data_IF_055425163323
#
_entry.id   IF_055425163323
#
_cell.length_a   1.000
_cell.length_b   1.000
_cell.length_c   1.000
_cell.angle_alpha   90.00
_cell.angle_beta   90.00
_cell.angle_gamma   90.00
#
_symmetry.space_group_name_H-M   'P 1'
#
loop_
_entity.id
_entity.type
_entity.pdbx_description
1 polymer ?
#
# COMPACT_ATOMS: atom_id res chain seq x y z
N UNK A 1 -4.16 17.27 4.96
CA UNK A 1 -4.67 16.71 5.99
C UNK A 1 -4.63 15.16 6.14
N UNK A 2 -4.52 14.33 7.29
CA UNK A 2 -4.04 13.34 6.76
C UNK A 2 -5.59 12.13 7.38
N UNK A 3 -5.48 11.24 6.82
CA UNK A 3 -6.61 9.98 6.93
C UNK A 3 -6.45 9.14 7.85
N UNK A 4 -5.92 9.49 9.32
CA UNK A 4 -5.68 8.46 10.44
C UNK A 4 -6.83 7.41 10.37
N UNK A 5 -7.63 7.96 9.80
CA UNK A 5 -8.47 6.18 10.36
C UNK A 5 -9.40 5.80 9.04
N UNK A 6 -8.76 5.65 7.78
CA UNK A 6 -8.85 5.14 6.56
C UNK A 6 -8.86 3.86 6.77
N UNK A 7 -9.65 3.16 6.70
CA UNK A 7 -9.70 1.80 6.84
C UNK A 7 -9.75 0.74 5.24
N UNK A 8 -10.35 1.36 4.33
CA UNK A 8 -10.37 0.87 3.19
C UNK A 8 -9.77 2.18 1.99
N UNK A 9 -8.68 1.69 1.18
CA UNK A 9 -8.48 2.34 -0.28
C UNK A 9 -8.51 1.91 -1.03
N UNK A 10 -9.05 2.36 -2.33
CA UNK A 10 -9.22 1.46 -3.63
C UNK A 10 -8.55 2.75 -5.07
N UNK A 11 -7.23 2.49 -4.79
CA UNK A 11 -6.91 3.33 -6.34
C UNK A 11 -6.93 2.04 -7.00
N UNK A 12 -7.64 1.33 -7.93
CA UNK A 12 -7.02 0.03 -8.96
C UNK A 12 -6.95 0.95 -10.64
N UNK A 13 -6.43 0.31 -11.64
CA UNK A 13 -6.54 0.87 -12.78
C UNK A 13 -5.76 2.32 -12.50
N UNK A 14 -5.05 3.27 -11.61
CA UNK A 14 -4.57 4.62 -11.52
C UNK A 14 -3.36 4.30 -12.72
N UNK A 15 -3.43 4.33 -13.62
CA UNK A 15 -2.04 3.82 -14.91
C UNK A 15 -0.92 5.71 -14.95
N UNK A 16 -1.22 6.44 -14.23
CA UNK A 16 -1.08 7.77 -13.92
C UNK A 16 -0.25 7.71 -12.40
N UNK A 17 -0.66 6.89 -11.42
CA UNK A 17 -0.07 6.72 -9.93
C UNK A 17 1.48 6.21 -10.10
N UNK A 18 2.53 7.21 -9.84
CA UNK A 18 3.82 6.63 -9.81
C UNK A 18 4.22 6.26 -8.22
N UNK A 19 3.49 7.17 -7.51
CA UNK A 19 4.44 7.10 -5.96
C UNK A 19 3.01 7.17 -5.81
N UNK A 20 2.93 6.06 -4.52
CA UNK A 20 2.52 5.77 -3.06
C UNK A 20 3.20 6.32 -2.09
N UNK A 21 2.46 7.47 -1.34
CA UNK A 21 3.07 7.74 -0.02
C UNK A 21 2.54 7.05 1.31
N UNK A 22 3.31 7.40 2.22
CA UNK A 22 2.91 6.44 3.00
C UNK A 22 1.44 6.06 3.61
N UNK A 23 1.17 5.24 4.14
CA UNK A 23 -0.33 4.44 4.11
C UNK A 23 -0.80 4.98 5.16
N UNK A 24 -2.26 5.03 5.60
CA UNK A 24 -2.43 5.46 7.04
C UNK A 24 -2.52 3.90 8.05
N UNK A 25 -1.93 4.29 9.23
CA UNK A 25 -1.81 3.76 10.23
C UNK A 25 -3.03 2.64 10.63
N UNK A 26 -4.19 3.04 10.29
CA UNK A 26 -5.48 2.00 10.33
C UNK A 26 -5.86 1.59 8.91
N UNK A 27 -4.99 1.59 8.09
CA UNK A 27 -5.76 1.03 7.01
C UNK A 27 -5.65 -0.30 6.39
N UNK A 28 -6.79 -1.20 6.56
CA UNK A 28 -7.22 -3.07 6.53
C UNK A 28 -6.78 -3.52 5.12
N UNK A 29 -7.57 -2.53 4.38
CA UNK A 29 -7.77 -2.92 2.46
C UNK A 29 -7.09 -1.83 2.37
N UNK A 30 -6.37 -2.25 0.86
CA UNK A 30 -5.55 -1.35 -0.08
C UNK A 30 -5.62 -2.17 -1.39
N UNK A 31 -6.08 -1.65 -2.54
CA UNK A 31 -6.05 -2.09 -3.69
C UNK A 31 -5.37 -0.88 -4.69
N UNK A 32 -3.91 -1.47 -5.56
CA UNK A 32 -4.07 -0.49 -6.23
C UNK A 32 -3.81 -1.77 -7.45
N UNK A 33 -4.56 -3.06 -7.65
CA UNK A 33 -4.71 -3.08 -8.78
C UNK A 33 -4.22 -2.95 -10.31
N UNK A 34 -3.34 -3.34 -10.96
CA UNK A 34 -3.54 -2.82 -12.43
C UNK A 34 -2.60 -1.25 -12.16
N UNK A 35 -2.29 -0.80 -11.78
CA UNK A 35 -1.46 0.49 -11.28
C UNK A 35 -0.07 0.14 -11.86
N UNK A 36 -0.03 0.00 -13.85
CA UNK A 36 0.89 0.16 -14.45
C UNK A 36 2.50 1.30 -14.45
N UNK A 37 1.90 2.09 -13.72
CA UNK A 37 2.61 3.12 -13.64
C UNK A 37 3.76 2.83 -12.51
N UNK A 38 2.83 2.51 -11.46
CA UNK A 38 3.72 2.55 -10.05
C UNK A 38 5.12 2.04 -10.18
N UNK A 39 5.38 2.56 -9.43
CA UNK A 39 7.30 2.55 -9.53
C UNK A 39 7.79 2.39 -8.03
N UNK A 40 7.38 3.68 -6.87
CA UNK A 40 7.78 3.30 -6.10
C UNK A 40 6.71 3.43 -4.72
N UNK A 41 6.88 2.86 -3.41
CA UNK A 41 5.91 2.88 -2.39
C UNK A 41 6.69 3.21 -1.12
N UNK A 42 5.86 4.56 -0.45
CA UNK A 42 6.70 4.74 0.73
C UNK A 42 7.19 3.27 1.79
N UNK A 43 8.33 3.24 2.19
CA UNK A 43 8.30 2.61 3.29
C UNK A 43 7.55 2.17 4.59
N UNK A 44 6.95 1.21 5.29
CA UNK A 44 5.93 1.59 6.58
C UNK A 44 6.93 1.63 7.23
N UNK A 45 6.62 2.95 7.95
CA UNK A 45 6.38 2.44 9.66
C UNK A 45 5.82 3.19 9.88
N UNK A 46 4.50 3.03 10.05
CA UNK A 46 3.27 3.36 11.07
C UNK A 46 2.07 1.99 11.31
N UNK A 47 3.60 1.09 11.64
CA UNK A 47 2.60 -0.13 12.58
C UNK A 47 2.08 0.13 13.72
N UNK A 48 0.87 0.96 14.19
CA UNK A 48 0.73 0.89 15.39
C UNK A 48 0.62 -0.90 15.88
N UNK A 49 1.93 -1.05 17.36
CA UNK A 49 1.51 -1.93 17.97
C UNK A 49 0.41 -2.62 17.85
N UNK A 50 0.80 -3.74 17.92
CA UNK A 50 0.38 -5.02 18.62
C UNK A 50 -1.82 -5.22 18.51
N UNK A 51 -2.29 -5.71 17.57
CA UNK A 51 -3.55 -6.72 17.95
C UNK A 51 -3.44 -7.86 17.23
N UNK A 52 -3.08 -8.69 17.60
CA UNK A 52 -3.03 -10.18 17.07
C UNK A 52 -3.73 -10.57 16.24
N UNK A 53 -4.72 -10.20 15.51
CA UNK A 53 -6.18 -10.51 14.73
C UNK A 53 -6.78 -9.45 13.63
N UNK A 54 -5.87 -8.74 13.14
CA UNK A 54 -5.83 -7.78 11.87
C UNK A 54 -5.94 -8.20 10.62
N UNK A 55 -6.78 -9.11 10.22
CA UNK A 55 -6.20 -9.34 8.58
C UNK A 55 -6.22 -8.51 7.29
N UNK A 56 -5.33 -8.08 7.36
CA UNK A 56 -4.76 -7.04 6.31
C UNK A 56 -4.51 -7.10 5.21
N UNK A 57 -5.34 -6.53 3.97
CA UNK A 57 -5.11 -7.11 2.87
C UNK A 57 -4.14 -5.96 1.78
N UNK A 58 -3.25 -6.10 1.24
CA UNK A 58 -2.75 -5.47 0.23
C UNK A 58 -2.54 -5.97 -0.64
N UNK A 59 -3.40 -5.25 -2.04
CA UNK A 59 -3.09 -5.60 -3.62
C UNK A 59 -2.37 -5.18 -4.55
N UNK A 60 -1.11 -5.72 -5.02
CA UNK A 60 -0.47 -4.47 -5.99
C UNK A 60 -0.33 -5.73 -7.42
N UNK A 61 -0.92 -6.62 -7.34
CA UNK A 61 -1.11 -7.46 -8.83
C UNK A 61 -1.23 -6.11 -10.02
N UNK A 62 -0.23 -6.58 -11.21
CA UNK A 62 -0.22 -5.92 -12.18
C UNK A 62 0.41 -4.42 -11.81
N UNK A 63 1.01 -4.52 -11.03
CA UNK A 63 1.65 -3.31 -11.23
C UNK A 63 3.24 -3.61 -11.25
N UNK A 64 3.08 -3.33 -12.61
CA UNK A 64 4.35 -3.97 -13.41
C UNK A 64 5.77 -3.30 -13.18
N UNK A 65 5.71 -2.13 -12.71
CA UNK A 65 6.95 -1.04 -13.06
C UNK A 65 7.71 -0.80 -11.39
N UNK A 66 6.90 -1.34 -10.51
CA UNK A 66 7.63 -1.73 -8.96
C UNK A 66 8.93 -2.02 -8.99
N UNK A 67 10.11 -0.89 -8.65
CA UNK A 67 10.94 -1.57 -8.29
C UNK A 67 11.44 -2.15 -7.28
N UNK A 68 12.46 -2.57 -7.19
CA UNK A 68 13.61 -3.36 -5.64
C UNK A 68 12.92 -3.52 -4.44
N UNK A 69 13.33 -1.86 -3.96
CA UNK A 69 12.75 -1.45 -2.77
C UNK A 69 11.28 -1.61 -2.50
N UNK A 70 10.65 -1.26 -3.64
CA UNK A 70 8.88 -0.96 -3.41
C UNK A 70 8.53 -2.68 -3.09
N UNK A 71 9.46 -3.67 -3.76
CA UNK A 71 9.10 -4.97 -3.46
C UNK A 71 9.52 -5.52 -2.38
N UNK A 72 10.25 -5.19 -1.45
CA UNK A 72 11.05 -5.84 -0.12
C UNK A 72 9.83 -4.84 0.76
N UNK A 73 9.28 -3.24 0.62
CA UNK A 73 8.63 -3.00 0.95
C UNK A 73 7.13 -3.41 1.62
N UNK A 74 6.85 -3.74 0.19
CA UNK A 74 5.41 -4.41 -0.25
C UNK A 74 5.79 -6.32 0.97
N UNK A 75 6.76 -6.85 0.84
CA UNK A 75 6.70 -7.86 1.52
C UNK A 75 6.73 -8.10 3.01
N UNK A 76 7.28 -6.49 3.90
CA UNK A 76 7.19 -6.26 4.87
C UNK A 76 5.62 -6.06 5.35
N UNK A 77 4.79 -6.15 4.53
CA UNK A 77 3.13 -5.73 5.14
C UNK A 77 2.68 -7.27 5.04
N UNK A 78 3.03 -8.47 4.62
CA UNK A 78 2.80 -9.75 4.42
C UNK A 78 3.35 -10.56 5.65
#
# INVERSE_FOLDING_TARGET
GQLYDLKWLDVKECKKLRYLPMLPPKLQYFDAHGCDSLERVANPLALPVLTEQLHVRFNFSNCNKLDQDAKDSIISYT
#
